data_IF_397013251651
#
_entry.id   IF_397013251651
#
_cell.length_a   1.000
_cell.length_b   1.000
_cell.length_c   1.000
_cell.angle_alpha   90.00
_cell.angle_beta   90.00
_cell.angle_gamma   90.00
#
_symmetry.space_group_name_H-M   'P 1'
#
loop_
_entity.id
_entity.type
_entity.pdbx_description
1 polymer ?
#
# COMPACT_ATOMS: atom_id res chain seq x y z
N UNK A 1 11.91 2.61 6.70
CA UNK A 1 10.59 2.40 7.12
C UNK A 1 10.77 1.40 8.41
N UNK A 2 9.69 1.95 9.75
CA UNK A 2 9.39 0.87 10.43
C UNK A 2 8.30 -0.39 9.89
N UNK A 3 8.67 -1.80 9.91
CA UNK A 3 7.51 -2.64 9.31
C UNK A 3 6.19 -2.84 9.65
N UNK A 4 6.31 -1.62 10.94
CA UNK A 4 4.89 -1.52 11.34
C UNK A 4 3.99 -0.20 10.91
N UNK A 5 4.96 0.46 10.13
CA UNK A 5 4.16 1.51 9.42
C UNK A 5 3.62 1.16 8.06
N UNK A 6 4.62 -0.03 7.44
CA UNK A 6 4.61 -0.40 6.19
C UNK A 6 3.07 -1.72 6.20
N UNK A 7 3.02 -2.08 7.71
CA UNK A 7 1.55 -2.87 7.92
C UNK A 7 0.37 -1.96 7.83
N UNK A 8 0.51 -0.63 8.41
CA UNK A 8 -0.12 0.70 8.14
C UNK A 8 -0.97 0.44 7.06
N UNK A 9 0.02 0.88 5.83
CA UNK A 9 -0.10 0.67 4.37
C UNK A 9 -0.83 0.57 3.75
N UNK A 10 0.02 -1.32 4.40
CA UNK A 10 -0.90 -2.45 3.47
C UNK A 10 -2.59 -2.24 3.64
N UNK A 11 -3.22 -2.02 5.33
CA UNK A 11 -4.17 -2.31 5.64
C UNK A 11 -5.03 -1.10 5.05
N UNK A 12 -4.04 -0.04 4.98
CA UNK A 12 -4.66 1.09 4.37
C UNK A 12 -5.54 0.98 2.68
N UNK A 13 -4.05 -0.11 1.97
CA UNK A 13 -4.06 -0.57 1.04
C UNK A 13 -5.49 -1.15 0.66
N UNK A 14 -5.39 -2.33 1.31
CA UNK A 14 -7.07 -3.08 1.11
C UNK A 14 -7.69 -2.33 1.63
N UNK A 15 -8.25 -1.35 2.17
CA UNK A 15 -9.25 -1.36 2.53
C UNK A 15 -10.02 0.42 1.94
N UNK A 16 -8.67 0.84 0.67
CA UNK A 16 -9.04 1.43 -0.33
C UNK A 16 -9.45 0.89 -1.77
N UNK A 17 -9.03 -0.39 -1.59
CA UNK A 17 -9.14 -1.43 -2.88
C UNK A 17 -10.22 -2.00 -3.19
N UNK A 18 -10.09 -2.57 -1.79
CA UNK A 18 -11.07 -3.50 -1.44
C UNK A 18 -12.45 -3.03 -0.57
N UNK A 19 -14.11 -3.61 -0.60
CA UNK A 19 -14.86 -3.46 0.03
C UNK A 19 -15.15 -4.06 1.67
N UNK A 20 -14.11 -3.52 2.14
CA UNK A 20 -14.27 -4.00 3.79
C UNK A 20 -15.50 -3.81 4.38
N UNK A 21 -16.15 -4.32 5.30
CA UNK A 21 -16.94 -4.01 6.45
C UNK A 21 -16.97 -5.02 7.63
N UNK A 22 -17.75 -4.25 8.77
CA UNK A 22 -18.06 -4.38 10.11
C UNK A 22 -16.25 -5.00 10.39
N UNK A 23 -15.94 -6.35 11.03
CA UNK A 23 -14.87 -6.67 11.47
C UNK A 23 -13.44 -6.79 10.77
N UNK A 24 -13.38 -7.09 9.31
CA UNK A 24 -12.76 -7.00 8.03
C UNK A 24 -11.17 -6.20 8.23
N UNK A 25 -11.55 -5.09 8.64
CA UNK A 25 -10.34 -4.04 8.72
C UNK A 25 -9.31 -4.61 10.11
N UNK A 26 -10.14 -5.07 11.34
CA UNK A 26 -9.15 -5.66 12.33
C UNK A 26 -9.19 -6.95 12.06
N UNK A 27 -9.53 -7.80 11.71
CA UNK A 27 -8.89 -8.95 11.23
C UNK A 27 -7.73 -8.89 10.69
N UNK A 28 -7.92 -8.23 9.11
CA UNK A 28 -6.90 -8.00 8.86
C UNK A 28 -5.45 -7.42 9.26
N UNK A 29 -5.55 -6.56 10.11
CA UNK A 29 -4.43 -5.58 11.00
C UNK A 29 -4.23 -6.57 11.42
N UNK A 30 -5.08 -7.48 12.26
CA UNK A 30 -4.07 -8.58 13.54
C UNK A 30 -3.47 -9.48 12.37
N UNK A 31 -4.45 -10.27 11.45
CA UNK A 31 -3.51 -11.12 10.61
C UNK A 31 -2.21 -10.87 9.82
N UNK A 32 -2.14 -9.69 9.46
CA UNK A 32 -0.68 -8.90 9.47
C UNK A 32 0.17 -8.87 9.80
N UNK A 33 -0.33 -8.26 11.45
CA UNK A 33 0.80 -8.70 12.69
C UNK A 33 1.70 -9.94 12.75
N UNK A 34 0.40 -11.09 12.79
CA UNK A 34 0.78 -12.02 12.63
C UNK A 34 1.81 -12.87 11.40
N UNK A 35 1.39 -12.57 10.66
CA UNK A 35 2.29 -13.16 9.52
C UNK A 35 4.24 -13.12 9.20
N UNK A 36 3.96 -11.45 9.57
CA UNK A 36 5.22 -10.76 10.03
C UNK A 36 6.14 -11.24 11.02
N UNK A 37 5.14 -11.76 12.62
CA UNK A 37 5.75 -12.09 13.41
C UNK A 37 6.29 -13.46 13.25
N UNK A 38 5.29 -14.36 12.83
CA UNK A 38 5.91 -15.84 12.15
C UNK A 38 7.15 -15.62 11.42
N UNK A 39 6.93 -14.73 10.58
CA UNK A 39 8.39 -14.27 9.62
C UNK A 39 9.93 -14.29 10.72
N UNK A 40 9.65 -14.05 11.91
CA UNK A 40 10.42 -13.47 12.89
C UNK A 40 11.07 -12.41 13.04
N UNK A 41 9.89 -11.01 12.60
CA UNK A 41 10.18 -10.13 12.84
C UNK A 41 9.59 -9.13 14.31
N UNK A 42 10.67 -8.61 14.42
CA UNK A 42 10.12 -7.68 15.72
C UNK A 42 9.27 -6.69 15.63
N UNK A 43 8.31 -6.27 15.72
CA UNK A 43 7.64 -5.11 15.43
C UNK A 43 7.71 -4.30 16.38
N UNK A 44 8.06 -4.05 17.29
CA UNK A 44 7.77 -3.38 18.03
C UNK A 44 9.59 -2.31 18.35
N UNK A 45 10.53 -3.68 17.89
CA UNK A 45 11.64 -2.78 17.88
C UNK A 45 12.09 -2.18 16.33
N UNK A 46 11.12 -3.17 15.37
CA UNK A 46 11.18 -2.57 13.57
C UNK A 46 12.33 -3.40 12.86
N UNK A 47 13.17 -4.12 13.27
CA UNK A 47 13.86 -5.43 12.93
C UNK A 47 13.62 -6.48 12.52
N UNK A 48 14.24 -7.77 11.91
CA UNK A 48 14.77 -8.52 11.60
C UNK A 48 15.50 -9.26 11.82
N UNK A 49 15.99 -10.57 12.85
CA UNK A 49 17.63 -10.73 13.55
C UNK A 49 18.67 -10.78 12.50
N UNK A 50 18.11 -11.65 11.44
CA UNK A 50 19.02 -11.57 10.40
C UNK A 50 19.43 -10.70 8.97
N UNK A 51 18.39 -9.91 9.52
CA UNK A 51 19.19 -8.49 8.84
C UNK A 51 19.87 -7.18 9.60
N UNK A 52 19.63 -7.61 11.33
CA UNK A 52 20.33 -6.34 12.04
C UNK A 52 21.53 -6.92 12.07
N UNK A 53 22.45 -6.21 12.59
CA UNK A 53 24.26 -6.88 13.52
C UNK A 53 23.91 -7.12 14.56
N UNK A 54 22.99 -8.53 14.98
CA UNK A 54 23.38 -9.15 16.79
C UNK A 54 24.21 -9.22 17.19
N UNK A 55 25.42 -8.91 16.69
CA UNK A 55 27.31 -9.37 17.29
C UNK A 55 27.74 -7.85 17.47
N UNK A 56 26.72 -6.67 17.11
CA UNK A 56 27.48 -5.50 17.74
C UNK A 56 26.35 -4.43 17.95
N UNK A 57 26.05 -4.21 18.98
CA UNK A 57 25.33 -3.14 20.06
C UNK A 57 25.20 -1.41 19.37
N UNK A 58 26.27 -0.99 19.26
CA UNK A 58 26.76 0.00 18.35
C UNK A 58 26.48 -0.19 16.75
N UNK A 59 26.89 -0.83 16.30
CA UNK A 59 25.98 -1.17 14.67
C UNK A 59 25.35 -2.07 14.41
N UNK A 60 23.92 -2.08 15.19
CA UNK A 60 23.08 -2.65 15.22
C UNK A 60 22.05 -2.65 13.82
N UNK A 61 21.65 -1.39 13.35
CA UNK A 61 21.50 -1.05 12.60
C UNK A 61 22.23 -0.50 11.62
N UNK A 62 23.42 -1.48 11.35
CA UNK A 62 24.33 -0.23 10.18
C UNK A 62 23.87 -0.72 9.26
N UNK A 63 23.68 -0.12 8.02
CA UNK A 63 22.92 0.23 6.81
C UNK A 63 23.84 -0.76 5.50
N UNK A 64 25.22 -0.73 6.06
CA UNK A 64 26.24 -1.54 5.03
C UNK A 64 25.87 -3.23 5.86
N UNK A 65 25.79 -3.04 6.99
CA UNK A 65 25.65 -4.72 7.34
C UNK A 65 24.20 -5.35 6.93
N UNK A 66 23.34 -4.63 7.03
CA UNK A 66 21.88 -4.68 6.09
C UNK A 66 21.95 -5.02 4.98
N UNK A 67 22.54 -3.88 4.17
CA UNK A 67 22.87 -4.10 2.43
C UNK A 67 23.85 -5.58 2.57
N UNK A 68 24.73 -6.03 3.10
CA UNK A 68 25.27 -7.18 2.79
C UNK A 68 24.31 -8.58 3.31
N UNK A 69 23.26 -8.49 3.98
CA UNK A 69 22.37 -9.34 4.43
C UNK A 69 21.07 -9.33 3.07
N UNK A 70 21.08 -7.99 2.73
CA UNK A 70 19.89 -8.65 1.37
C UNK A 70 20.81 -9.13 0.24
N UNK A 71 21.98 -9.02 -0.09
CA UNK A 71 22.50 -9.62 -0.99
C UNK A 71 22.58 -11.37 -0.73
N UNK A 72 22.54 -11.80 0.20
CA UNK A 72 22.03 -13.10 0.21
C UNK A 72 20.52 -13.72 -0.37
N UNK A 73 20.34 -14.68 -1.12
CA UNK A 73 19.63 -14.98 -2.00
C UNK A 73 17.77 -15.22 -0.58
N UNK A 74 18.74 -15.32 0.50
CA UNK A 74 17.67 -15.97 1.58
C UNK A 74 16.68 -14.74 1.97
N UNK A 75 17.01 -13.61 2.40
CA UNK A 75 16.64 -12.29 2.47
C UNK A 75 14.83 -12.16 2.10
N UNK A 76 14.37 -12.86 0.68
CA UNK A 76 13.38 -12.94 0.49
C UNK A 76 12.31 -13.69 1.00
N UNK A 77 12.74 -14.51 1.51
CA UNK A 77 12.00 -15.79 2.33
C UNK A 77 11.91 -14.98 3.96
N UNK A 78 12.08 -14.19 4.01
CA UNK A 78 12.19 -13.06 5.21
C UNK A 78 10.88 -12.32 5.45
N UNK A 79 10.45 -12.18 4.28
CA UNK A 79 8.66 -11.34 4.25
C UNK A 79 8.06 -12.16 3.95
N UNK A 80 6.26 -11.88 4.25
CA UNK A 80 5.48 -12.69 4.16
C UNK A 80 5.30 -12.80 3.07
N UNK A 81 4.31 -13.42 2.09
CA UNK A 81 3.87 -13.81 0.78
C UNK A 81 2.32 -13.46 0.98
N UNK A 82 1.43 -13.42 0.14
CA UNK A 82 -0.54 -13.20 0.09
C UNK A 82 -1.03 -14.63 0.39
N UNK A 83 -0.37 -15.63 -0.36
CA UNK A 83 -1.10 -17.07 0.60
C UNK A 83 -0.71 -17.45 1.88
N UNK A 84 0.34 -16.95 2.93
CA UNK A 84 0.44 -16.83 4.25
C UNK A 84 -0.37 -16.06 4.74
N UNK A 85 -0.57 -14.89 4.33
CA UNK A 85 -1.88 -13.87 4.79
C UNK A 85 -3.40 -14.59 4.39
N UNK A 86 -3.71 -14.95 4.06
CA UNK A 86 -4.83 -15.33 3.14
C UNK A 86 -4.99 -17.16 4.38
N UNK A 87 -3.91 -17.69 4.46
CA UNK A 87 -4.00 -18.92 5.41
C UNK A 87 -3.93 -18.57 7.14
N UNK A 88 -3.68 -17.48 7.51
CA UNK A 88 -3.34 -17.29 8.52
C UNK A 88 -4.67 -16.30 8.71
N UNK A 89 -5.40 -15.16 7.97
CA UNK A 89 -6.76 -15.06 8.10
C UNK A 89 -8.12 -16.38 8.02
N UNK A 90 -7.72 -17.72 7.81
CA UNK A 90 -8.74 -18.48 7.59
C UNK A 90 -8.54 -19.34 9.31
N UNK A 91 -6.90 -19.34 10.02
CA UNK A 91 -6.49 -19.98 10.98
C UNK A 91 -7.63 -18.97 11.77
N UNK A 92 -7.22 -17.44 11.70
CA UNK A 92 -7.79 -16.65 13.21
C UNK A 92 -9.06 -17.10 13.14
N UNK A 93 -9.64 -16.52 12.17
CA UNK A 93 -11.11 -16.71 12.11
C UNK A 93 -11.92 -18.13 12.60
N UNK A 94 -11.29 -19.32 12.02
CA UNK A 94 -11.90 -20.60 12.98
C UNK A 94 -10.85 -20.98 14.18
N UNK A 95 -10.04 -20.14 14.39
CA UNK A 95 -9.33 -21.11 16.14
C UNK A 95 -9.33 -19.66 17.10
N UNK A 96 -9.51 -18.59 16.64
CA UNK A 96 -9.75 -17.18 17.42
C UNK A 96 -10.57 -16.31 17.35
N UNK A 97 -11.34 -16.39 16.29
CA UNK A 97 -12.64 -15.72 16.45
C UNK A 97 -13.76 -17.01 16.48
N UNK A 98 -14.01 -16.59 18.01
CA UNK A 98 -15.50 -17.19 18.05
C UNK A 98 -16.67 -16.65 17.44
N UNK A 99 -16.98 -16.44 16.67
CA UNK A 99 -17.86 -15.68 16.17
C UNK A 99 -18.94 -16.66 16.00
N UNK A 100 -20.66 -16.41 16.13
CA UNK A 100 -21.49 -17.29 16.05
C UNK A 100 -21.46 -17.66 14.64
N UNK A 101 -22.23 -18.58 14.04
CA UNK A 101 -21.99 -19.49 12.85
C UNK A 101 -22.05 -18.79 11.31
N UNK A 102 -23.04 -17.81 11.18
CA UNK A 102 -23.46 -17.15 9.71
C UNK A 102 -22.36 -16.16 9.79
N UNK A 103 -22.43 -15.28 10.59
CA UNK A 103 -21.52 -14.00 10.82
C UNK A 103 -19.94 -14.50 10.54
N UNK A 104 -19.70 -15.40 11.14
CA UNK A 104 -18.22 -15.81 11.04
C UNK A 104 -18.16 -16.56 9.69
N UNK A 105 -19.12 -17.49 8.93
CA UNK A 105 -18.92 -17.85 7.73
C UNK A 105 -18.99 -16.93 6.72
N UNK A 106 -19.97 -15.98 6.85
CA UNK A 106 -19.79 -15.04 5.36
C UNK A 106 -18.20 -13.79 5.80
N UNK A 107 -17.94 -13.36 6.71
CA UNK A 107 -16.77 -12.67 6.96
C UNK A 107 -15.71 -13.76 6.50
N UNK A 108 -15.80 -14.57 6.30
CA UNK A 108 -14.55 -15.52 6.29
C UNK A 108 -14.40 -15.79 4.71
N UNK A 109 -15.63 -16.00 4.70
CA UNK A 109 -15.56 -16.21 2.77
C UNK A 109 -15.18 -15.14 2.31
N UNK A 110 -16.02 -13.81 2.33
CA UNK A 110 -15.80 -12.52 2.00
C UNK A 110 -14.16 -11.95 1.83
N UNK A 111 -13.21 -12.60 2.80
CA UNK A 111 -11.90 -12.10 2.90
C UNK A 111 -11.46 -13.33 2.20
N UNK A 112 -11.34 -14.34 2.30
CA UNK A 112 -10.55 -15.49 1.56
C UNK A 112 -10.60 -15.48 -0.11
N UNK A 113 -12.15 -15.47 -0.36
CA UNK A 113 -12.14 -15.04 -2.19
C UNK A 113 -11.15 -13.89 -2.64
N UNK A 114 -11.46 -12.90 -1.99
CA UNK A 114 -10.57 -11.56 -2.20
C UNK A 114 -9.12 -11.72 -1.98
N UNK A 115 -8.19 -12.30 -1.49
CA UNK A 115 -7.06 -12.61 -1.11
C UNK A 115 -6.50 -13.74 -2.17
N UNK A 116 -7.89 -14.83 -2.21
CA UNK A 116 -7.17 -16.04 -2.90
C UNK A 116 -7.35 -15.59 -5.01
N UNK A 117 -8.36 -14.18 -4.92
CA UNK A 117 -8.20 -13.94 -6.23
C UNK A 117 -6.70 -13.09 -6.63
N UNK A 118 -6.34 -12.81 -5.23
CA UNK A 118 -4.55 -12.44 -5.16
C UNK A 118 -3.44 -13.60 -5.54
N UNK A 119 -3.85 -14.72 -5.24
CA UNK A 119 -2.76 -15.70 -4.92
C UNK A 119 -3.01 -16.61 -6.25
N UNK A 120 -3.94 -16.42 -7.48
CA UNK A 120 -4.24 -17.16 -8.56
C UNK A 120 -3.90 -16.90 -9.73
N UNK A 121 -3.30 -17.39 -10.85
CA UNK A 121 -2.97 -17.50 -11.86
C UNK A 121 -2.03 -16.13 -12.19
N UNK A 122 -2.33 -15.70 -13.48
CA UNK A 122 -0.94 -14.25 -13.64
C UNK A 122 -0.77 -13.14 -12.53
N UNK A 123 -2.32 -13.23 -11.33
CA UNK A 123 -1.97 -12.18 -10.40
C UNK A 123 -0.84 -12.84 -9.43
N UNK A 124 -1.57 -14.11 -9.18
CA UNK A 124 -0.37 -15.19 -8.27
C UNK A 124 0.90 -14.63 -8.31
N UNK A 125 1.25 -14.79 -9.80
CA UNK A 125 2.93 -14.68 -10.14
C UNK A 125 3.32 -12.99 -9.46
N UNK A 126 2.20 -12.23 -9.40
CA UNK A 126 2.46 -10.63 -9.47
C UNK A 126 2.60 -10.46 -7.84
N UNK A 127 1.45 -11.05 -7.40
CA UNK A 127 1.22 -10.31 -5.66
C UNK A 127 1.61 -11.80 -4.65
N UNK A 128 1.44 -12.55 -4.84
CA UNK A 128 1.64 -14.01 -4.14
C UNK A 128 3.67 -14.89 -4.83
N UNK A 129 4.35 -13.80 -4.15
CA UNK A 129 5.19 -13.81 -4.59
C UNK A 129 6.77 -13.37 -3.52
N UNK A 130 7.95 -14.32 -3.55
CA UNK A 130 9.21 -14.10 -2.73
C UNK A 130 9.82 -13.03 -3.87
N UNK A 131 9.56 -12.98 -4.98
CA UNK A 131 10.85 -12.08 -6.00
C UNK A 131 10.09 -10.74 -5.81
N UNK A 132 11.23 -10.01 -6.16
CA UNK A 132 10.88 -8.34 -5.67
C UNK A 132 11.23 -7.29 -7.10
N UNK A 133 10.67 -6.13 -7.48
CA UNK A 133 10.92 -5.06 -8.55
C UNK A 133 12.46 -4.85 -8.21
N UNK A 134 13.34 -5.07 -8.85
CA UNK A 134 14.94 -3.94 -8.85
C UNK A 134 14.48 -2.47 -8.46
N UNK A 135 13.72 -1.97 -7.92
CA UNK A 135 13.23 -0.84 -7.79
C UNK A 135 14.35 0.68 -8.17
N UNK A 136 15.64 0.51 -7.33
CA UNK A 136 16.69 1.06 -7.92
C UNK A 136 17.34 1.55 -9.39
N UNK A 137 17.01 0.02 -10.09
CA UNK A 137 17.01 0.30 -11.43
C UNK A 137 15.74 0.60 -12.55
N UNK A 138 14.93 0.80 -11.44
CA UNK A 138 13.33 1.68 -11.91
C UNK A 138 13.65 2.88 -12.07
N UNK A 139 14.04 3.65 -11.05
CA UNK A 139 14.33 5.18 -10.88
C UNK A 139 14.99 5.93 -11.58
N UNK A 140 16.15 4.82 -12.18
CA UNK A 140 17.28 4.92 -13.14
C UNK A 140 16.46 5.67 -14.70
N UNK A 141 15.46 4.77 -14.84
CA UNK A 141 15.01 4.90 -16.01
C UNK A 141 13.08 5.54 -16.19
N UNK A 142 13.20 5.29 -17.77
CA UNK A 142 11.49 5.99 -18.12
C UNK A 142 10.82 4.37 -17.93
N UNK A 143 9.78 3.89 -16.98
CA UNK A 143 9.80 2.74 -17.04
C UNK A 143 7.98 3.35 -16.86
N UNK A 144 7.13 2.47 -17.65
CA UNK A 144 5.89 2.48 -17.86
C UNK A 144 4.94 1.10 -17.26
N UNK A 145 4.39 0.98 -16.55
CA UNK A 145 3.45 0.10 -15.95
C UNK A 145 2.41 -0.14 -16.82
N UNK A 146 2.23 -1.36 -17.47
CA UNK A 146 0.74 -1.45 -18.42
C UNK A 146 0.11 -2.62 -17.27
N UNK A 147 -1.28 -2.15 -16.45
CA UNK A 147 -2.07 -2.81 -16.19
C UNK A 147 -3.54 -2.87 -16.83
N UNK A 148 -3.53 -3.09 -18.15
CA UNK A 148 -4.51 -3.70 -18.86
C UNK A 148 -4.95 -5.08 -18.41
N UNK A 149 -3.46 -5.94 -18.52
CA UNK A 149 -3.56 -7.48 -17.82
C UNK A 149 -4.36 -7.54 -16.69
N UNK A 150 -5.10 -6.44 -15.94
CA UNK A 150 -5.72 -6.98 -14.24
C UNK A 150 -7.15 -6.63 -15.09
N UNK A 151 -7.80 -7.39 -15.01
CA UNK A 151 -9.32 -7.46 -15.61
C UNK A 151 -10.09 -6.09 -14.28
N UNK A 152 -10.06 -6.68 -13.36
CA UNK A 152 -10.74 -5.49 -12.03
C UNK A 152 -10.21 -4.39 -11.56
N UNK A 153 -11.26 -3.33 -11.65
CA UNK A 153 -10.67 -2.08 -11.05
C UNK A 153 -10.29 -2.23 -10.00
N UNK A 154 -10.63 -3.20 -9.02
CA UNK A 154 -10.20 -2.86 -7.63
C UNK A 154 -8.55 -3.79 -7.52
N UNK A 155 -8.23 -4.17 -8.24
CA UNK A 155 -6.68 -5.33 -8.83
C UNK A 155 -5.92 -4.30 -8.93
N UNK A 156 -6.60 -3.12 -10.13
CA UNK A 156 -5.55 -1.87 -10.59
C UNK A 156 -5.40 -1.33 -9.60
N UNK A 157 -6.14 -0.71 -8.93
CA UNK A 157 -6.39 0.46 -7.65
C UNK A 157 -5.28 0.02 -6.88
N UNK A 158 -5.38 -1.61 -6.44
CA UNK A 158 -4.42 -2.32 -5.74
C UNK A 158 -2.72 -2.43 -5.91
N UNK A 159 -2.86 -2.53 -7.67
CA UNK A 159 -1.33 -2.57 -8.08
C UNK A 159 -0.89 -1.09 -8.05
N UNK A 160 -1.64 -0.08 -8.44
CA UNK A 160 -1.71 1.04 -8.23
C UNK A 160 -0.88 1.74 -6.66
N UNK A 161 -1.51 1.51 -5.73
CA UNK A 161 -1.49 1.83 -4.67
C UNK A 161 -0.33 1.03 -3.52
N UNK A 162 0.19 -0.20 -4.26
CA UNK A 162 1.41 -0.92 -3.75
C UNK A 162 2.09 -0.67 -4.44
N UNK A 163 2.34 0.32 -5.66
CA UNK A 163 3.08 1.44 -6.25
C UNK A 163 3.36 2.37 -5.43
N UNK A 164 2.77 3.51 -5.16
CA UNK A 164 2.27 4.60 -4.28
C UNK A 164 3.31 4.37 -3.07
N UNK A 165 3.06 2.62 -2.46
CA UNK A 165 3.95 2.57 -0.77
C UNK A 165 4.64 2.33 -1.02
N UNK A 166 5.11 1.57 -2.08
CA UNK A 166 7.38 0.87 -2.33
C UNK A 166 7.70 2.55 -2.74
N UNK A 167 7.43 3.18 -3.71
CA UNK A 167 7.65 4.79 -3.79
C UNK A 167 8.31 5.50 -3.10
N UNK A 168 7.09 5.51 -2.31
CA UNK A 168 7.00 6.23 -0.93
C UNK A 168 8.30 6.13 -0.08
N UNK A 169 8.04 4.33 0.24
CA UNK A 169 9.12 3.93 1.39
C UNK A 169 10.65 3.93 0.76
N UNK A 170 10.77 4.36 -0.30
CA UNK A 170 12.25 4.07 -1.06
C UNK A 170 12.43 5.43 -1.27
N UNK A 171 11.61 6.29 -1.24
CA UNK A 171 12.00 7.95 -1.68
C UNK A 171 12.47 8.05 -0.13
N UNK A 172 11.40 7.66 0.95
CA UNK A 172 11.49 8.08 2.45
C UNK A 172 13.63 7.70 2.87
N UNK A 173 13.62 6.22 2.69
CA UNK A 173 15.35 6.17 2.79
C UNK A 173 16.18 6.34 2.03
N UNK A 174 15.84 7.11 0.97
CA UNK A 174 17.05 7.91 0.50
C UNK A 174 16.84 9.04 1.12
N UNK A 175 15.98 9.33 1.32
CA UNK A 175 16.05 11.04 2.49
C UNK A 175 16.63 10.85 3.70
N UNK A 176 16.30 9.73 4.46
CA UNK A 176 17.15 9.52 5.60
C UNK A 176 18.72 9.39 5.36
N UNK A 177 19.01 8.46 4.50
CA UNK A 177 20.20 8.03 4.06
C UNK A 177 21.38 9.27 3.40
N UNK A 178 20.31 10.29 2.95
CA UNK A 178 21.13 11.65 2.09
C UNK A 178 20.84 12.96 3.11
N UNK A 179 20.18 12.50 4.77
CA UNK A 179 20.27 13.48 5.62
C UNK A 179 19.56 14.72 5.23
N UNK A 180 20.17 15.83 6.11
CA UNK A 180 19.61 17.35 5.73
C UNK A 180 19.66 17.91 4.59
N UNK A 181 20.00 17.24 3.58
CA UNK A 181 20.17 17.78 1.60
C UNK A 181 19.11 18.22 1.57
N UNK A 182 18.87 19.61 1.12
CA UNK A 182 17.85 20.17 0.19
C UNK A 182 17.57 19.00 -0.66
N UNK A 183 16.46 18.20 -0.37
CA UNK A 183 16.06 17.61 -2.09
C UNK A 183 15.37 18.41 -3.05
N UNK A 184 16.03 18.68 -4.24
CA UNK A 184 15.31 18.73 -5.14
C UNK A 184 14.16 17.85 -6.03
N UNK A 185 14.00 18.04 -7.04
CA UNK A 185 13.20 17.11 -7.83
C UNK A 185 13.93 16.03 -8.70
N UNK A 186 13.58 14.47 -8.04
CA UNK A 186 14.74 13.80 -8.30
C UNK A 186 13.63 12.41 -9.10
N UNK A 187 12.25 12.46 -8.99
CA UNK A 187 11.64 11.60 -9.93
C UNK A 187 10.31 12.27 -10.21
N UNK A 188 9.35 11.83 -10.84
CA UNK A 188 8.23 11.96 -11.46
C UNK A 188 7.54 10.50 -11.85
N UNK A 189 6.30 10.89 -10.57
CA UNK A 189 5.11 9.68 -10.86
C UNK A 189 3.95 10.13 -11.55
N UNK A 190 3.44 9.22 -12.33
CA UNK A 190 2.47 9.70 -13.49
C UNK A 190 1.23 8.40 -12.97
N UNK A 191 0.35 9.02 -12.56
CA UNK A 191 -1.09 8.00 -12.40
C UNK A 191 -2.04 8.75 -13.05
N UNK A 192 -1.98 7.50 -13.84
CA UNK A 192 -4.06 7.92 -15.16
C UNK A 192 -4.47 7.16 -14.03
N UNK A 193 -6.09 7.75 -14.31
CA UNK A 193 -7.41 7.36 -13.88
C UNK A 193 -7.40 7.05 -12.58
N UNK A 194 -6.79 8.20 -11.71
CA UNK A 194 -6.12 8.06 -10.37
C UNK A 194 -7.22 7.92 -9.48
N UNK A 195 -8.85 8.02 -9.97
CA UNK A 195 -10.21 7.74 -9.55
C UNK A 195 -10.38 6.36 -8.77
N UNK A 196 -9.27 5.53 -9.68
CA UNK A 196 -9.51 3.81 -8.89
C UNK A 196 -8.45 4.22 -7.62
N UNK A 197 -7.26 4.53 -6.73
CA UNK A 197 -7.31 4.55 -5.85
C UNK A 197 -7.72 5.87 -5.23
N UNK A 198 -8.14 7.17 -5.43
CA UNK A 198 -8.18 7.88 -5.01
C UNK A 198 -9.70 8.80 -5.33
N UNK A 199 -10.25 7.94 -4.74
CA UNK A 199 -11.92 8.02 -5.27
C UNK A 199 -12.28 9.14 -4.39
N UNK A 200 -13.55 9.85 -4.91
CA UNK A 200 -14.07 10.85 -3.91
C UNK A 200 -15.17 9.85 -3.29
N UNK A 201 -15.20 9.64 -2.14
CA UNK A 201 -15.75 8.77 -1.31
C UNK A 201 -16.35 9.92 -0.29
N UNK A 202 -17.98 9.86 0.23
CA UNK A 202 -18.54 10.23 0.71
C UNK A 202 -17.77 10.35 2.70
N UNK A 203 -17.05 11.21 2.95
CA UNK A 203 -16.49 10.73 4.53
C UNK A 203 -17.43 11.18 5.47
N UNK A 204 -18.70 11.87 5.17
CA UNK A 204 -19.68 11.98 5.84
C UNK A 204 -20.44 11.02 6.30
N UNK A 205 -20.94 10.39 7.48
CA UNK A 205 -21.22 9.73 8.30
C UNK A 205 -22.98 9.29 7.69
N UNK A 206 -23.18 8.50 6.77
CA UNK A 206 -24.67 8.10 6.70
C UNK A 206 -25.05 7.38 8.01
N UNK A 207 -24.50 6.85 8.65
CA UNK A 207 -25.05 6.68 10.04
C UNK A 207 -24.10 6.67 11.63
N UNK A 208 -24.32 6.81 12.69
CA UNK A 208 -23.47 6.97 13.48
C UNK A 208 -22.63 5.30 13.96
N UNK A 209 -22.95 4.51 13.51
CA UNK A 209 -22.91 3.13 13.82
C UNK A 209 -21.68 2.53 12.47
N UNK A 210 -21.53 3.04 11.35
CA UNK A 210 -20.71 2.38 10.48
C UNK A 210 -19.63 3.24 10.73
N UNK A 211 -18.67 2.87 11.02
CA UNK A 211 -17.42 3.68 9.79
C UNK A 211 -17.05 3.22 8.66
N UNK A 212 -16.51 4.38 8.09
CA UNK A 212 -16.02 4.46 6.63
C UNK A 212 -14.45 3.97 6.54
N UNK A 213 -14.00 3.25 6.93
CA UNK A 213 -12.55 2.46 6.45
C UNK A 213 -11.94 2.88 4.91
N UNK A 214 -12.43 2.56 3.65
CA UNK A 214 -12.14 3.17 2.70
C UNK A 214 -12.16 4.42 2.51
N UNK A 215 -12.95 5.42 2.95
CA UNK A 215 -12.76 7.37 3.07
C UNK A 215 -11.31 7.70 3.85
N UNK A 216 -11.21 6.79 4.88
CA UNK A 216 -9.52 6.73 5.83
C UNK A 216 -8.58 6.86 5.07
N UNK A 217 -8.89 5.65 4.24
CA UNK A 217 -7.67 4.71 3.65
C UNK A 217 -7.35 5.73 2.35
N UNK A 218 -8.27 6.24 1.83
CA UNK A 218 -8.63 7.14 0.45
C UNK A 218 -7.77 8.79 0.76
N UNK A 219 -8.24 9.30 2.26
CA UNK A 219 -7.65 10.57 2.70
C UNK A 219 -6.06 10.11 3.08
N UNK A 220 -6.05 8.81 3.74
CA UNK A 220 -4.65 8.66 3.91
C UNK A 220 -3.10 8.68 2.92
N UNK A 221 -3.54 7.87 1.68
CA UNK A 221 -3.71 8.16 0.31
C UNK A 221 -3.22 9.02 -0.34
N UNK A 222 -4.11 10.12 -0.06
CA UNK A 222 -3.81 11.58 -0.65
C UNK A 222 -3.16 12.23 0.30
N UNK A 223 -2.83 12.33 1.29
CA UNK A 223 -1.65 12.75 2.39
C UNK A 223 -0.29 12.31 1.96
N UNK A 224 -0.11 11.01 1.91
CA UNK A 224 0.99 10.33 1.41
C UNK A 224 1.61 10.74 0.13
N UNK A 225 0.96 10.97 -1.15
CA UNK A 225 0.84 11.42 -2.06
C UNK A 225 1.61 13.37 -1.91
N UNK A 226 0.72 14.02 -0.98
CA UNK A 226 0.93 15.15 -1.24
C UNK A 226 2.44 15.40 -0.08
N UNK A 227 2.64 14.46 0.97
CA UNK A 227 4.09 14.73 1.96
C UNK A 227 5.28 14.25 0.90
N UNK A 228 5.24 13.19 -0.20
CA UNK A 228 6.07 13.18 -1.06
C UNK A 228 6.71 14.01 -2.08
N UNK A 229 6.34 15.01 -1.76
CA UNK A 229 7.22 16.40 -2.32
C UNK A 229 8.26 16.53 -1.52
N UNK A 230 8.22 16.27 -0.36
CA UNK A 230 9.30 16.31 0.66
C UNK A 230 10.46 15.36 0.30
N UNK A 231 10.28 14.42 -0.20
CA UNK A 231 11.42 13.78 -0.65
C UNK A 231 11.53 13.82 -1.96
N UNK A 232 11.36 14.79 -2.63
CA UNK A 232 11.94 15.27 -3.95
C UNK A 232 11.09 14.38 -4.97
N UNK A 233 9.94 13.37 -4.89
CA UNK A 233 9.17 13.20 -5.81
C UNK A 233 7.78 13.87 -6.10
N UNK A 234 7.71 14.25 -7.56
CA UNK A 234 6.76 15.08 -7.71
C UNK A 234 5.64 13.93 -8.79
N UNK A 235 4.31 14.07 -8.49
CA UNK A 235 3.22 13.38 -8.74
C UNK A 235 2.60 14.17 -9.52
N UNK A 236 2.27 13.62 -10.99
CA UNK A 236 0.91 13.95 -11.56
C UNK A 236 -0.29 13.16 -11.67
N UNK A 237 -1.18 13.59 -11.70
CA UNK A 237 -2.48 12.93 -11.64
C UNK A 237 -3.12 12.92 -12.63
N UNK A 238 -3.80 12.31 -13.96
CA UNK A 238 -4.40 12.23 -14.80
C UNK A 238 -5.99 11.90 -15.03
N UNK A 239 -6.74 12.85 -14.87
CA UNK A 239 -7.90 12.22 -14.86
C UNK A 239 -9.13 13.24 -15.96
N UNK A 240 -10.00 12.50 -16.31
CA UNK A 240 -11.15 13.14 -17.38
C UNK A 240 -12.19 13.20 -16.56
N UNK A 241 -12.76 12.38 -15.12
CA UNK A 241 -13.80 13.00 -14.90
C UNK A 241 -13.87 13.54 -13.11
N UNK A 242 -12.44 14.81 -12.94
CA UNK A 242 -12.50 15.60 -11.76
C UNK A 242 -13.38 15.08 -10.88
N UNK A 243 -14.68 15.08 -11.17
CA UNK A 243 -15.69 15.27 -9.73
C UNK A 243 -15.28 13.36 -9.48
N UNK A 244 -14.81 12.66 -9.73
CA UNK A 244 -14.35 11.53 -9.13
C UNK A 244 -13.20 11.30 -8.19
N UNK A 245 -12.62 12.03 -8.76
CA UNK A 245 -11.37 12.33 -7.49
C UNK A 245 -11.53 13.05 -5.64
N UNK A 246 -10.91 13.11 -4.91
CA UNK A 246 -11.28 13.37 -3.56
C UNK A 246 -10.61 14.74 -3.62
N UNK A 247 -11.86 15.70 -3.15
CA UNK A 247 -11.10 16.96 -3.25
C UNK A 247 -9.71 17.40 -3.12
N UNK A 248 -9.29 16.48 -1.94
CA UNK A 248 -7.67 17.26 -1.36
C UNK A 248 -6.78 16.74 -2.53
N UNK A 249 -6.74 15.97 -3.33
CA UNK A 249 -6.19 15.93 -4.89
C UNK A 249 -6.20 17.26 -5.19
N UNK A 250 -7.05 17.19 -5.79
CA UNK A 250 -7.55 18.71 -6.33
C UNK A 250 -6.82 20.15 -5.56
N UNK A 251 -7.36 19.84 -4.68
CA UNK A 251 -6.40 21.14 -3.96
C UNK A 251 -5.26 21.19 -3.39
N UNK A 252 -4.46 19.94 -3.86
CA UNK A 252 -2.65 19.81 -2.90
C UNK A 252 -2.12 20.12 -4.45
N UNK A 253 -2.70 19.73 -5.71
CA UNK A 253 -1.76 19.94 -6.97
C UNK A 253 -1.62 21.93 -7.05
N UNK A 254 -0.60 21.60 -7.28
CA UNK A 254 -0.16 23.61 -7.54
C UNK A 254 -0.25 23.68 -9.14
N UNK A 255 0.64 23.16 -9.91
CA UNK A 255 -0.43 22.96 -11.56
C UNK A 255 -1.52 22.36 -11.37
N UNK A 256 -2.34 22.85 -12.61
CA UNK A 256 -3.21 22.00 -13.33
C UNK A 256 -2.97 22.87 -15.05
N UNK A 257 -3.12 20.98 -15.76
CA UNK A 257 -3.06 21.74 -17.00
C UNK A 257 -4.65 21.05 -17.54
N UNK A 258 -5.80 21.88 -17.70
CA UNK A 258 -6.96 21.82 -17.85
C UNK A 258 -6.99 21.46 -19.60
N UNK A 259 -7.27 20.53 -20.39
CA UNK A 259 -8.26 20.30 -21.76
C UNK A 259 -9.73 20.45 -21.55
N UNK A 260 -10.21 20.50 -22.85
CA UNK A 260 -11.37 20.37 -23.07
C UNK A 260 -12.41 19.22 -21.66
N UNK A 261 -12.96 19.90 -21.10
CA UNK A 261 -14.12 19.57 -19.88
C UNK A 261 -15.55 20.23 -20.47
N UNK A 262 -16.36 19.05 -20.75
CA UNK A 262 -18.02 19.08 -21.18
C UNK A 262 -18.50 19.26 -19.99
N UNK A 263 -18.69 18.80 -19.13
CA UNK A 263 -19.18 18.70 -18.08
C UNK A 263 -19.36 19.94 -16.93
N UNK A 264 -20.54 20.32 -16.75
CA UNK A 264 -20.29 21.51 -15.69
C UNK A 264 -20.02 21.36 -14.62
N UNK A 265 -20.46 20.59 -13.70
CA UNK A 265 -19.92 20.06 -12.41
C UNK A 265 -18.61 19.38 -12.62
N UNK A 266 -17.78 19.15 -13.07
CA UNK A 266 -16.56 18.90 -13.68
C UNK A 266 -15.70 20.40 -13.59
N UNK A 267 -16.72 21.15 -14.38
CA UNK A 267 -15.83 22.82 -15.25
C UNK A 267 -15.50 22.68 -13.38
N UNK A 268 -16.55 22.94 -12.86
CA UNK A 268 -16.97 23.91 -11.22
C UNK A 268 -15.86 23.55 -10.06
N UNK A 269 -15.34 22.20 -10.41
CA UNK A 269 -14.66 21.41 -9.25
C UNK A 269 -12.96 21.94 -9.48
N UNK A 270 -12.79 22.24 -10.95
CA UNK A 270 -11.05 22.76 -11.19
C UNK A 270 -10.88 24.22 -10.72
#
# INVERSE_FOLDING_TARGET
VSPQVHIDYLKDLFNASFSFYGPMPYILEKCLHSVYKNKGWDLTLGYHPLLANTNSPTDFFSIEHTKSQYSNLSHKFLFPTMQELKDEIARYIEEELKYDGEVAGNVKTAMKVRLENLCVGAKGYTFNTNEFFDFAKMFDKNVVFELEGLADDSDKAFSVGLLVIFINEYRQVLKEISGNQKTELQHLLVIEEAHRLLKNVETERSTETEGNPKGKAVEHFTNMIAEMRSYGQGVIVAEQIPTKLAPDVIKNSSTKIVQRIVSADDQQTI
#
